data_IF_448155862393
#
_entry.id   IF_448155862393
#
_cell.length_a   1.000
_cell.length_b   1.000
_cell.length_c   1.000
_cell.angle_alpha   90.00
_cell.angle_beta   90.00
_cell.angle_gamma   90.00
#
_symmetry.space_group_name_H-M   'P 1'
#
loop_
_entity.id
_entity.type
_entity.pdbx_description
1 polymer ?
#
# COMPACT_ATOMS: atom_id res chain seq x y z
N UNK A 1 0.57 -16.28 -25.70
CA UNK A 1 -0.27 -17.10 -27.06
C UNK A 1 0.73 -18.37 -26.74
N UNK A 2 -0.44 -19.37 -27.63
CA UNK A 2 0.08 -21.07 -27.77
C UNK A 2 0.53 -20.82 -28.95
N UNK A 3 1.66 -21.43 -28.99
CA UNK A 3 2.28 -21.95 -30.45
C UNK A 3 1.15 -23.31 -31.18
N UNK A 4 0.45 -23.28 -32.07
CA UNK A 4 -0.25 -24.21 -32.69
C UNK A 4 1.12 -25.15 -33.52
N UNK A 5 2.15 -25.95 -32.78
CA UNK A 5 3.65 -26.34 -33.83
C UNK A 5 3.24 -28.38 -34.28
N UNK A 6 1.91 -28.02 -33.78
CA UNK A 6 1.15 -29.72 -34.11
C UNK A 6 -0.59 -29.33 -34.64
N UNK A 7 -1.33 -30.36 -35.03
CA UNK A 7 -2.62 -30.76 -34.95
C UNK A 7 -2.85 -31.59 -34.26
N UNK A 8 -2.12 -31.76 -33.03
CA UNK A 8 -2.68 -32.81 -31.95
C UNK A 8 -2.22 -32.01 -30.77
N UNK A 9 -0.95 -31.26 -30.38
CA UNK A 9 -0.97 -30.69 -29.26
C UNK A 9 -0.57 -29.71 -29.58
N UNK A 10 -0.71 -28.07 -28.94
CA UNK A 10 -0.40 -26.97 -28.88
C UNK A 10 1.10 -26.92 -27.65
N UNK A 11 1.78 -26.34 -27.93
CA UNK A 11 2.81 -25.87 -27.15
C UNK A 11 2.89 -24.47 -26.86
N UNK A 12 3.21 -24.00 -25.68
CA UNK A 12 3.56 -22.56 -24.91
C UNK A 12 4.67 -22.26 -25.32
N UNK A 13 5.58 -21.50 -26.15
CA UNK A 13 7.05 -21.39 -26.33
C UNK A 13 7.79 -20.68 -24.91
N UNK A 14 7.22 -20.17 -24.19
CA UNK A 14 7.75 -20.03 -22.96
C UNK A 14 8.03 -20.80 -21.66
N UNK A 15 6.97 -21.59 -21.47
CA UNK A 15 7.48 -22.79 -20.46
C UNK A 15 7.27 -24.29 -21.05
N UNK A 16 6.79 -24.10 -22.43
CA UNK A 16 7.21 -25.71 -23.03
C UNK A 16 6.08 -26.64 -22.80
N UNK A 17 4.93 -26.22 -22.13
CA UNK A 17 4.09 -26.98 -21.15
C UNK A 17 3.31 -27.06 -22.69
N UNK A 18 3.06 -28.74 -22.75
CA UNK A 18 1.73 -29.22 -23.90
C UNK A 18 0.58 -29.51 -23.88
N UNK A 19 -0.18 -28.72 -24.55
CA UNK A 19 -2.26 -29.40 -24.15
C UNK A 19 -1.99 -29.85 -25.32
N UNK A 20 -3.23 -30.71 -25.92
CA UNK A 20 -4.39 -31.54 -26.82
C UNK A 20 -4.89 -30.45 -27.68
N UNK A 21 -4.75 -30.25 -28.79
CA UNK A 21 -5.27 -29.20 -29.50
C UNK A 21 -7.33 -28.95 -29.33
N UNK A 22 -7.47 -30.24 -29.04
CA UNK A 22 -8.99 -31.26 -28.92
C UNK A 22 -9.92 -30.08 -27.72
N UNK A 23 -8.83 -30.23 -26.49
CA UNK A 23 -9.51 -29.33 -25.06
C UNK A 23 -8.87 -27.88 -25.50
N UNK A 24 -9.13 -27.14 -26.17
CA UNK A 24 -8.34 -25.67 -26.72
C UNK A 24 -9.15 -25.41 -27.98
N UNK A 25 -9.13 -26.13 -28.58
CA UNK A 25 -10.19 -25.65 -29.84
C UNK A 25 -11.52 -25.23 -29.63
N UNK A 26 -11.79 -24.42 -30.30
CA UNK A 26 -12.67 -23.47 -30.53
C UNK A 26 -13.05 -22.66 -28.99
N UNK A 27 -12.40 -22.62 -28.29
CA UNK A 27 -12.52 -21.95 -26.64
C UNK A 27 -11.48 -20.70 -26.90
N UNK A 28 -12.11 -19.25 -26.86
CA UNK A 28 -11.99 -17.88 -26.55
C UNK A 28 -11.66 -17.34 -25.27
N UNK A 29 -10.66 -17.21 -25.03
CA UNK A 29 -10.21 -16.55 -23.62
C UNK A 29 -10.21 -15.21 -23.50
N UNK A 30 -10.73 -14.39 -23.68
CA UNK A 30 -10.76 -12.38 -23.02
C UNK A 30 -10.73 -12.39 -21.77
N UNK A 31 -9.62 -11.19 -21.59
CA UNK A 31 -9.49 -10.55 -20.39
C UNK A 31 -9.59 -9.20 -20.74
N UNK A 32 -9.50 -8.08 -20.19
CA UNK A 32 -9.09 -6.73 -20.16
C UNK A 32 -8.31 -6.39 -18.93
N UNK A 33 -7.18 -5.59 -18.82
CA UNK A 33 -6.64 -5.41 -17.91
C UNK A 33 -5.99 -3.87 -18.11
N UNK A 34 -6.61 -3.13 -16.93
CA UNK A 34 -6.23 -2.06 -16.98
C UNK A 34 -5.02 -1.90 -16.23
N UNK A 35 -4.54 -0.14 -16.56
CA UNK A 35 -3.13 0.27 -16.00
C UNK A 35 -3.29 0.13 -14.40
N UNK A 36 -4.22 0.13 -13.94
CA UNK A 36 -4.38 0.05 -12.36
C UNK A 36 -4.13 -1.81 -12.10
N UNK A 37 -4.90 -2.53 -12.38
CA UNK A 37 -4.35 -3.67 -12.58
C UNK A 37 -2.83 -3.83 -12.26
N UNK A 38 -2.46 -3.68 -13.31
CA UNK A 38 -1.28 -4.07 -13.53
C UNK A 38 -0.11 -3.36 -12.47
N UNK A 39 -0.79 -2.01 -12.12
CA UNK A 39 0.05 -1.20 -11.30
C UNK A 39 -0.19 -1.83 -9.57
N UNK A 40 -1.39 -2.34 -9.23
CA UNK A 40 -1.50 -3.30 -8.49
C UNK A 40 -0.74 -4.59 -7.91
N UNK A 41 -1.18 -5.08 -9.15
CA UNK A 41 -0.21 -6.99 -8.99
C UNK A 41 1.25 -6.28 -9.08
N UNK A 42 1.75 -5.82 -9.32
CA UNK A 42 3.17 -5.54 -10.03
C UNK A 42 3.94 -4.43 -8.12
N UNK A 43 3.20 -4.22 -7.46
CA UNK A 43 3.25 -3.24 -6.52
C UNK A 43 3.87 -1.74 -6.64
N UNK A 44 3.74 -1.51 -8.06
CA UNK A 44 4.44 -0.35 -8.93
C UNK A 44 3.59 1.24 -8.36
N UNK A 45 4.15 2.01 -7.77
CA UNK A 45 3.79 3.34 -7.34
C UNK A 45 3.92 3.62 -8.47
N UNK A 46 2.37 5.01 -8.69
CA UNK A 46 1.88 5.85 -9.81
C UNK A 46 3.24 7.02 -9.17
N UNK A 47 3.75 7.35 -10.58
CA UNK A 47 4.19 8.10 -10.63
C UNK A 47 4.00 9.47 -10.78
N UNK A 48 2.72 10.24 -11.18
CA UNK A 48 1.99 11.17 -10.91
C UNK A 48 1.04 10.77 -9.81
N UNK A 49 0.77 10.89 -8.65
CA UNK A 49 -0.33 11.40 -7.20
C UNK A 49 -1.18 12.30 -8.35
N UNK A 50 -2.20 11.68 -8.66
CA UNK A 50 -3.71 12.14 -8.91
C UNK A 50 -4.00 12.46 -7.35
N UNK A 51 -4.23 14.12 -7.18
CA UNK A 51 -4.70 14.49 -5.84
C UNK A 51 -6.00 14.76 -6.06
N UNK A 52 -6.76 13.46 -5.63
CA UNK A 52 -8.19 13.34 -5.66
C UNK A 52 -8.84 12.10 -5.58
N UNK A 53 -8.16 10.85 -5.59
CA UNK A 53 -8.72 9.65 -5.05
C UNK A 53 -7.59 9.43 -3.50
N UNK A 54 -7.85 9.97 -2.63
CA UNK A 54 -7.08 10.09 -0.87
C UNK A 54 -7.88 8.71 -0.52
N UNK A 55 -7.66 7.81 -0.30
CA UNK A 55 -7.36 6.58 0.71
C UNK A 55 -6.32 7.40 1.97
N UNK A 56 -7.15 8.33 2.56
CA UNK A 56 -6.75 8.81 3.91
C UNK A 56 -6.42 8.07 5.03
N UNK A 57 -5.84 7.47 4.98
CA UNK A 57 -6.04 6.24 6.26
C UNK A 57 -4.41 6.17 6.07
N UNK A 58 -3.86 7.32 6.42
CA UNK A 58 -2.70 6.90 7.44
C UNK A 58 -1.55 8.29 7.55
N UNK A 59 -1.85 9.29 7.02
CA UNK A 59 -0.95 10.77 6.80
C UNK A 59 -2.22 11.68 7.54
N UNK A 60 -3.10 11.78 8.53
CA UNK A 60 -3.82 12.48 8.96
C UNK A 60 -3.15 13.30 9.65
N UNK A 61 -2.50 14.46 9.42
CA UNK A 61 -2.44 15.63 9.97
C UNK A 61 -2.05 15.44 11.24
N UNK A 62 -0.81 15.11 11.78
CA UNK A 62 0.05 15.55 12.82
C UNK A 62 0.04 17.28 12.94
N UNK A 63 -0.74 17.10 14.22
CA UNK A 63 -1.55 18.59 14.56
C UNK A 63 0.57 19.14 15.47
N UNK A 64 0.77 20.47 14.85
CA UNK A 64 1.99 20.82 15.58
C UNK A 64 1.87 21.49 15.98
N UNK A 65 2.65 21.10 17.78
CA UNK A 65 2.20 21.99 19.20
C UNK A 65 3.97 22.24 19.12
N UNK A 66 4.27 23.39 20.38
CA UNK A 66 5.21 23.09 20.97
C UNK A 66 5.34 22.57 22.54
N UNK A 67 6.84 21.79 22.58
CA UNK A 67 6.30 21.48 23.91
C UNK A 67 8.03 20.29 23.86
N UNK A 68 8.33 20.19 25.20
CA UNK A 68 9.65 20.07 25.41
C UNK A 68 9.86 18.30 25.01
N UNK A 69 11.19 17.98 24.02
CA UNK A 69 11.57 17.00 23.96
C UNK A 69 12.80 16.26 24.44
N UNK A 70 12.63 14.81 25.42
CA UNK A 70 13.30 14.58 26.30
C UNK A 70 14.90 14.22 25.42
N UNK A 71 15.06 14.54 24.65
CA UNK A 71 16.03 13.82 23.80
C UNK A 71 16.43 15.47 23.25
N UNK A 72 16.29 16.52 23.30
CA UNK A 72 16.76 17.66 22.51
C UNK A 72 17.10 18.63 24.02
N UNK A 73 16.33 18.37 24.73
CA UNK A 73 15.90 19.03 26.65
C UNK A 73 15.52 20.63 25.90
N UNK A 74 15.24 20.86 25.24
CA UNK A 74 14.79 22.40 24.51
C UNK A 74 13.38 22.30 23.90
N UNK A 75 12.95 23.32 24.37
CA UNK A 75 11.34 23.26 23.54
C UNK A 75 11.48 23.69 22.24
N UNK A 76 11.10 22.34 21.38
CA UNK A 76 10.97 22.13 20.18
C UNK A 76 9.36 21.88 19.20
N UNK A 77 9.33 21.94 17.95
CA UNK A 77 8.13 21.66 17.45
C UNK A 77 7.77 20.51 17.41
N UNK A 78 6.20 19.76 17.98
CA UNK A 78 6.24 18.00 18.16
C UNK A 78 5.01 18.29 16.93
N UNK A 79 4.60 17.39 15.96
CA UNK A 79 3.85 16.79 15.77
C UNK A 79 3.09 15.90 16.92
N UNK A 80 2.23 16.15 16.50
CA UNK A 80 1.11 14.76 17.37
C UNK A 80 -0.15 14.59 16.88
N UNK A 81 -0.39 13.14 17.64
CA UNK A 81 -2.03 12.38 16.79
C UNK A 81 -2.42 11.76 18.09
N UNK A 82 -3.36 11.43 18.17
CA UNK A 82 -4.69 10.70 19.23
C UNK A 82 -4.87 9.22 18.63
N UNK A 83 -5.01 8.73 19.52
CA UNK A 83 -5.44 7.24 19.02
C UNK A 83 -5.86 6.40 20.16
N UNK A 84 -7.28 6.22 20.08
CA UNK A 84 -8.31 5.19 21.05
C UNK A 84 -7.18 3.78 21.28
N UNK A 85 -6.65 3.37 21.91
CA UNK A 85 -6.36 1.77 22.53
C UNK A 85 -6.43 1.03 23.46
N UNK A 86 -7.55 1.59 24.32
CA UNK A 86 -8.48 1.00 25.16
C UNK A 86 -10.00 1.73 25.01
N UNK A 87 -10.60 1.08 25.95
CA UNK A 87 -12.10 0.55 26.29
C UNK A 87 -12.38 2.87 26.19
N UNK A 88 -13.51 2.68 26.05
CA UNK A 88 -14.16 4.32 25.97
C UNK A 88 -13.94 4.84 27.39
N UNK A 89 -13.68 4.06 28.61
CA UNK A 89 -13.18 4.91 29.78
C UNK A 89 -12.37 5.27 29.78
N UNK A 90 -11.34 4.42 29.26
CA UNK A 90 -10.36 4.88 29.75
C UNK A 90 -8.89 6.03 29.41
N UNK A 91 -9.68 7.22 28.52
CA UNK A 91 -9.30 8.46 28.12
C UNK A 91 -8.62 8.05 26.98
N UNK A 92 -7.77 8.55 25.55
CA UNK A 92 -6.87 8.56 24.62
C UNK A 92 -5.59 8.76 24.54
N UNK A 93 -4.94 7.67 23.89
CA UNK A 93 -3.58 7.86 24.02
C UNK A 93 -3.11 8.80 22.65
N UNK A 94 -2.26 10.19 23.48
CA UNK A 94 -1.83 10.74 22.81
C UNK A 94 -0.09 10.64 22.15
N UNK A 95 0.09 10.58 21.22
CA UNK A 95 1.59 10.39 20.07
C UNK A 95 2.37 11.85 20.01
N UNK A 96 3.41 11.73 20.47
CA UNK A 96 4.19 12.71 20.41
C UNK A 96 5.35 12.11 19.06
N UNK A 97 5.87 13.40 17.91
CA UNK A 97 6.71 13.16 17.29
C UNK A 97 8.03 14.52 17.32
N UNK A 98 9.35 14.51 17.70
CA UNK A 98 10.07 15.27 17.70
C UNK A 98 10.13 15.84 16.24
N UNK A 99 10.12 17.29 15.74
CA UNK A 99 10.27 17.26 14.46
C UNK A 99 12.05 17.71 13.82
N UNK A 100 13.01 18.07 15.49
CA UNK A 100 13.88 18.11 14.95
C UNK A 100 15.09 16.47 15.53
N UNK A 101 14.69 15.96 15.79
CA UNK A 101 15.27 14.74 16.30
C UNK A 101 14.69 13.27 15.86
N UNK A 102 13.65 13.34 15.57
CA UNK A 102 12.42 12.10 15.24
C UNK A 102 12.11 11.04 16.45
N UNK A 103 12.15 11.85 17.99
CA UNK A 103 11.72 10.99 18.87
C UNK A 103 10.26 11.12 19.22
N UNK A 104 9.98 9.71 19.16
CA UNK A 104 8.30 9.29 19.41
C UNK A 104 8.40 8.94 21.17
N UNK A 105 7.35 9.66 21.72
CA UNK A 105 6.85 8.87 23.20
C UNK A 105 5.09 8.85 23.18
N UNK A 106 4.56 8.43 23.77
CA UNK A 106 3.22 7.97 24.18
C UNK A 106 2.65 8.90 25.21
N UNK A 107 1.80 9.57 25.41
CA UNK A 107 0.97 9.74 26.62
C UNK A 107 0.28 9.05 26.75
N UNK A 108 -0.69 8.77 28.28
CA UNK A 108 -1.88 8.23 28.19
C UNK A 108 -2.31 9.59 29.05
N UNK A 109 -3.69 9.69 28.74
CA UNK A 109 -4.90 10.93 29.11
C UNK A 109 -5.80 10.33 30.16
#
# INVERSE_FOLDING_TARGET
MLCMSSTKYAECPLCKSRRKVKDISGREIRYTVSAEDIRRELNIEPFVKLDGIITEESEAQNAKTKGRCDRCEEDTWLYYYTRQLRSADEGQTIFYECTKCGHKWSQNT
#
